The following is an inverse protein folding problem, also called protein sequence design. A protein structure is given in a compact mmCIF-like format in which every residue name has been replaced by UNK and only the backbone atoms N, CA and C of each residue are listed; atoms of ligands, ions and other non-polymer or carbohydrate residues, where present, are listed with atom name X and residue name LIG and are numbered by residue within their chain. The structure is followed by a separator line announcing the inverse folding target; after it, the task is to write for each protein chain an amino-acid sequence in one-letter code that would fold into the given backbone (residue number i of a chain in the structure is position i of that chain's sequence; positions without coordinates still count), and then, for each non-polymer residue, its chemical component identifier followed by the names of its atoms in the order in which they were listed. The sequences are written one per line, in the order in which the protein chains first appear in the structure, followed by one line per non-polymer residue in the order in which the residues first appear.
data_IF_632649581938
#
_entry.id   IF_632649581938
#
_cell.length_a   1.000
_cell.length_b   1.000
_cell.length_c   1.000
_cell.angle_alpha   90.00
_cell.angle_beta   90.00
_cell.angle_gamma   90.00
#
_symmetry.space_group_name_H-M   'P 1'
#
loop_
_entity.id
_entity.type
_entity.pdbx_description
1 polymer ?
#
# COMPACT_ATOMS: atom_id res chain seq x y z
N UNK A 1 -13.21 -8.07 0.96
CA UNK A 1 -14.23 -8.07 1.69
C UNK A 1 -14.20 -6.81 2.61
N UNK A 2 -12.90 -6.54 3.05
CA UNK A 2 -12.75 -5.44 4.09
C UNK A 2 -13.08 -3.76 3.40
N UNK A 3 -12.93 -3.66 1.82
CA UNK A 3 -13.40 -3.01 1.15
C UNK A 3 -14.88 -2.81 1.15
N UNK A 4 -15.73 -3.68 1.14
CA UNK A 4 -17.27 -3.73 1.06
C UNK A 4 -17.48 -3.35 2.64
N UNK A 5 -16.88 -3.81 3.26
CA UNK A 5 -17.27 -3.60 5.34
C UNK A 5 -17.27 -2.01 5.39
N UNK A 6 -15.87 -1.11 4.55
CA UNK A 6 -16.09 -0.18 4.72
C UNK A 6 -16.74 1.00 3.92
N UNK A 7 -17.29 0.39 2.44
CA UNK A 7 -18.50 1.29 1.23
C UNK A 7 -19.53 0.94 2.02
N UNK A 8 -20.14 -0.10 3.23
CA UNK A 8 -21.34 -0.08 3.91
C UNK A 8 -21.21 0.97 4.85
N UNK A 9 -20.20 0.93 5.63
CA UNK A 9 -20.10 1.34 6.95
C UNK A 9 -20.48 0.78 8.21
N UNK A 10 -19.96 -0.14 7.99
CA UNK A 10 -20.01 -1.45 8.92
C UNK A 10 -18.80 -1.30 9.81
N UNK A 11 -17.84 -0.19 9.29
CA UNK A 11 -16.75 -0.09 9.72
C UNK A 11 -16.19 1.42 10.34
N UNK A 12 -16.51 1.77 11.41
CA UNK A 12 -16.07 3.30 11.82
C UNK A 12 -14.36 3.57 12.22
N UNK A 13 -13.89 2.77 12.12
CA UNK A 13 -12.22 2.58 12.19
C UNK A 13 -11.70 1.89 11.81
N UNK A 14 -10.23 1.36 11.29
CA UNK A 14 -9.28 0.35 10.41
C UNK A 14 -8.53 0.70 10.86
N UNK A 15 -7.64 -0.18 12.02
CA UNK A 15 -6.28 -0.55 12.01
C UNK A 15 -5.71 -1.63 11.29
N UNK A 16 -4.52 -1.42 10.45
CA UNK A 16 -3.72 -2.77 10.38
C UNK A 16 -2.56 -2.13 9.97
N UNK A 17 -1.66 -3.45 9.97
CA UNK A 17 -0.17 -3.25 9.31
C UNK A 17 -0.31 -2.73 7.99
N UNK A 18 1.09 -2.39 7.46
CA UNK A 18 1.40 -1.36 6.39
C UNK A 18 0.81 -2.66 4.86
N UNK A 19 1.59 -3.44 5.58
CA UNK A 19 1.49 -4.83 4.24
C UNK A 19 -0.11 -5.32 4.02
N UNK A 20 -1.11 -5.59 4.42
CA UNK A 20 -2.32 -5.51 4.12
C UNK A 20 -2.61 -4.20 3.61
N UNK A 21 -2.65 -2.81 3.65
CA UNK A 21 -2.70 -1.96 2.96
C UNK A 21 -2.24 -1.40 1.73
N UNK A 22 -0.43 -1.90 1.84
CA UNK A 22 0.04 -1.63 0.63
C UNK A 22 -0.50 -3.03 -0.62
N UNK A 23 -0.92 -4.67 0.11
CA UNK A 23 -1.38 -5.53 -0.57
C UNK A 23 -2.42 -5.09 -1.89
N UNK A 24 -3.40 -4.74 -1.17
CA UNK A 24 -4.77 -4.63 -1.59
C UNK A 24 -4.56 -3.40 -2.50
N UNK A 25 -3.58 -2.76 -2.91
CA UNK A 25 -3.87 -1.87 -4.29
C UNK A 25 -2.85 -2.68 -5.09
N UNK A 26 -2.28 -3.65 -5.12
CA UNK A 26 -1.93 -4.22 -6.17
C UNK A 26 -2.91 -4.83 -7.08
N UNK A 27 -4.06 -5.55 -6.98
CA UNK A 27 -5.59 -5.68 -7.14
C UNK A 27 -6.31 -4.40 -7.75
N UNK A 28 -6.05 -3.38 -6.68
CA UNK A 28 -6.75 -2.44 -7.09
C UNK A 28 -6.32 -1.56 -8.25
N UNK A 29 -5.19 -2.04 -8.70
CA UNK A 29 -4.25 -1.57 -9.96
C UNK A 29 -4.70 -2.45 -11.29
N UNK A 30 -5.00 -3.37 -11.11
CA UNK A 30 -5.33 -4.84 -12.06
C UNK A 30 -4.45 -5.70 -12.14
N UNK A 31 -3.41 -5.92 -11.11
CA UNK A 31 -2.98 -7.37 -10.72
C UNK A 31 -3.40 -8.14 -10.01
N UNK A 32 -2.86 -8.90 -9.93
CA UNK A 32 -2.95 -10.14 -8.92
C UNK A 32 -1.94 -11.05 -7.94
N UNK A 33 -3.14 -11.60 -6.91
CA UNK A 33 -2.23 -12.54 -6.20
C UNK A 33 -2.98 -13.99 -7.23
N UNK A 34 -1.31 -15.03 -6.79
CA UNK A 34 -2.06 -16.41 -7.57
C UNK A 34 -1.67 -17.60 -6.39
N UNK A 35 -2.51 -18.70 -6.50
CA UNK A 35 -2.39 -19.67 -5.17
C UNK A 35 -1.36 -20.89 -5.97
N UNK A 36 -0.30 -20.82 -5.07
CA UNK A 36 0.63 -21.60 -5.07
C UNK A 36 0.85 -22.52 -4.13
N UNK A 37 2.08 -23.03 -3.51
CA UNK A 37 2.25 -24.17 -2.96
C UNK A 37 3.50 -23.26 -1.81
N UNK A 38 2.95 -23.94 -0.52
CA UNK A 38 4.76 -23.69 0.69
C UNK A 38 5.72 -24.43 0.37
N UNK A 39 5.65 -25.17 -0.02
CA UNK A 39 6.92 -26.40 -0.69
C UNK A 39 7.72 -26.09 -1.84
N UNK A 40 7.59 -24.83 -2.41
CA UNK A 40 8.06 -24.54 -3.43
C UNK A 40 9.56 -24.21 -2.82
N UNK A 41 10.39 -24.21 -4.10
CA UNK A 41 12.01 -23.62 -3.80
C UNK A 41 11.89 -22.49 -4.26
N UNK A 42 12.69 -21.38 -2.90
CA UNK A 42 12.76 -19.77 -2.99
C UNK A 42 13.59 -19.15 -4.01
N UNK A 43 14.45 -20.26 -4.92
CA UNK A 43 15.80 -19.93 -5.07
C UNK A 43 15.63 -19.62 -6.69
N UNK A 44 14.27 -20.76 -7.14
CA UNK A 44 13.72 -21.00 -8.37
C UNK A 44 12.87 -19.62 -8.24
N UNK A 45 11.54 -19.17 -7.08
CA UNK A 45 10.82 -18.44 -7.41
C UNK A 45 11.78 -16.56 -7.31
N UNK A 46 12.77 -16.70 -6.61
CA UNK A 46 14.05 -15.25 -6.77
C UNK A 46 14.00 -15.39 -8.46
N UNK A 47 14.63 -16.38 -9.16
CA UNK A 47 14.84 -16.43 -10.25
C UNK A 47 13.70 -15.90 -11.41
N UNK A 48 13.05 -16.26 -10.94
CA UNK A 48 11.78 -16.34 -12.14
C UNK A 48 10.92 -14.67 -11.56
N UNK A 49 11.45 -13.88 -10.22
CA UNK A 49 10.78 -12.64 -10.23
C UNK A 49 9.30 -13.04 -9.41
N UNK A 50 9.29 -13.96 -8.57
CA UNK A 50 8.40 -13.98 -8.03
C UNK A 50 8.27 -14.31 -6.03
N UNK A 51 7.47 -13.19 -5.56
CA UNK A 51 7.77 -13.20 -4.39
C UNK A 51 6.29 -14.34 -3.57
N UNK A 52 6.95 -14.63 -2.79
CA UNK A 52 5.79 -15.21 -1.99
C UNK A 52 5.46 -14.97 -0.60
N UNK A 53 4.00 -15.36 -0.46
CA UNK A 53 3.16 -14.96 1.19
C UNK A 53 3.16 -16.23 1.50
N UNK A 54 3.67 -17.24 2.03
CA UNK A 54 3.46 -18.79 2.50
C UNK A 54 3.32 -19.31 1.32
N UNK A 55 1.93 -19.47 0.80
CA UNK A 55 1.16 -20.56 -0.14
C UNK A 55 0.72 -19.60 -1.14
N UNK A 56 0.64 -18.31 -1.17
CA UNK A 56 0.21 -16.72 -2.13
C UNK A 56 1.33 -16.23 -2.71
N UNK A 57 1.78 -16.02 -3.53
CA UNK A 57 2.77 -15.51 -5.40
C UNK A 57 2.35 -14.19 -5.66
N UNK A 58 2.91 -13.47 -5.79
CA UNK A 58 2.96 -11.93 -6.52
C UNK A 58 4.07 -11.93 -7.42
N UNK A 59 3.74 -11.56 -8.94
CA UNK A 59 4.98 -10.76 -9.62
C UNK A 59 6.15 -9.55 -8.96
N UNK A 60 6.81 -10.08 -9.11
CA UNK A 60 8.30 -8.81 -8.29
C UNK A 60 7.62 -7.60 -8.87
N UNK A 61 7.66 -8.01 -10.50
CA UNK A 61 7.65 -6.56 -11.33
C UNK A 61 6.22 -5.77 -11.44
N UNK A 62 5.33 -6.57 -11.02
CA UNK A 62 4.00 -5.75 -10.80
C UNK A 62 3.78 -5.20 -9.79
N UNK A 63 4.30 -6.02 -8.31
CA UNK A 63 4.45 -5.74 -6.94
C UNK A 63 5.20 -3.90 -7.28
N UNK A 64 5.91 -4.08 -7.90
CA UNK A 64 7.36 -2.50 -8.19
C UNK A 64 6.21 -1.58 -9.12
N UNK A 65 5.01 -1.72 -9.52
CA UNK A 65 4.29 -0.62 -10.34
C UNK A 65 3.51 -0.27 -9.56
N UNK A 66 3.27 -0.97 -8.32
CA UNK A 66 2.38 -0.65 -6.41
C UNK A 66 3.20 0.29 -5.91
N UNK A 67 4.47 0.05 -5.81
CA UNK A 67 5.57 1.04 -5.08
C UNK A 67 5.68 2.01 -6.18
N UNK A 68 6.00 1.65 -6.98
CA UNK A 68 5.66 3.21 -8.22
C UNK A 68 5.03 4.40 -7.95
N UNK A 69 3.49 3.63 -7.85
CA UNK A 69 1.98 4.72 -7.70
C UNK A 69 2.36 5.37 -6.25
N UNK A 70 2.59 4.25 -5.44
CA UNK A 70 2.95 5.21 -4.07
C UNK A 70 4.21 6.19 -4.05
N UNK A 71 5.22 6.35 -4.60
CA UNK A 71 6.00 6.94 -4.71
C UNK A 71 6.07 8.44 -5.45
N UNK A 72 5.32 8.15 -6.83
CA UNK A 72 4.58 9.32 -7.72
C UNK A 72 3.70 9.66 -6.96
N UNK A 73 2.39 8.86 -5.87
CA UNK A 73 1.55 10.28 -4.99
C UNK A 73 2.86 10.85 -3.84
N UNK A 74 3.45 10.12 -3.14
CA UNK A 74 4.44 10.57 -2.41
C UNK A 74 5.17 11.77 -2.82
N UNK A 75 5.98 12.22 -4.23
CA UNK A 75 6.54 12.71 -4.85
C UNK A 75 5.90 14.37 -4.56
N UNK A 76 4.40 14.49 -4.75
CA UNK A 76 3.40 15.78 -4.42
C UNK A 76 3.59 16.10 -3.55
N UNK A 77 3.82 15.38 -2.17
CA UNK A 77 3.71 15.81 -0.92
C UNK A 77 4.96 16.98 -0.71
N UNK A 78 4.64 17.61 0.42
CA UNK A 78 5.25 19.02 1.02
C UNK A 78 6.29 18.52 1.66
N UNK A 79 7.88 18.56 1.71
CA UNK A 79 8.52 17.60 2.47
C UNK A 79 8.88 18.60 3.19
N UNK A 80 8.35 19.69 3.86
CA UNK A 80 8.64 20.59 5.05
C UNK A 80 7.56 20.25 5.83
N UNK A 81 6.74 19.40 5.67
CA UNK A 81 5.48 18.82 6.50
C UNK A 81 6.45 17.70 7.47
N UNK A 82 5.72 17.42 8.63
CA UNK A 82 5.40 15.70 9.09
C UNK A 82 4.17 15.23 8.63
N UNK A 83 4.19 14.23 8.42
CA UNK A 83 2.56 13.46 8.52
C UNK A 83 2.54 12.33 9.63
N UNK A 84 1.28 12.25 9.81
CA UNK A 84 0.66 10.94 11.00
C UNK A 84 0.76 10.23 9.54
N UNK A 85 0.73 8.77 9.82
CA UNK A 85 0.40 7.72 9.49
C UNK A 85 -0.94 8.26 8.68
N UNK A 86 -1.92 8.18 9.64
CA UNK A 86 -3.34 8.51 9.64
C UNK A 86 -3.59 9.55 8.13
N UNK A 87 -3.02 10.50 8.24
CA UNK A 87 -2.91 11.39 6.87
C UNK A 87 -2.61 11.37 6.12
N UNK A 88 -0.97 10.49 6.27
CA UNK A 88 -0.97 9.96 4.78
C UNK A 88 -1.48 8.99 4.29
N UNK A 89 -2.36 8.63 4.70
CA UNK A 89 -3.07 7.36 4.22
C UNK A 89 -4.36 7.93 3.79
N UNK A 90 -4.82 8.93 4.57
CA UNK A 90 -6.01 9.81 4.01
C UNK A 90 -6.00 10.34 2.78
N UNK A 91 -4.65 11.27 2.48
CA UNK A 91 -4.54 12.28 1.73
C UNK A 91 -3.79 10.81 -0.19
N UNK A 92 -3.37 9.79 0.25
CA UNK A 92 -3.56 8.56 -0.33
C UNK A 92 -4.55 8.19 -1.23
N UNK A 93 -5.62 7.95 -0.15
CA UNK A 93 -6.62 7.54 -0.17
C UNK A 93 -7.33 8.50 -1.11
N UNK A 94 -7.73 9.84 -0.82
CA UNK A 94 -7.80 10.86 -2.22
C UNK A 94 -7.50 10.57 -3.54
N UNK A 95 -6.10 10.87 -3.20
CA UNK A 95 -5.23 10.59 -4.77
C UNK A 95 -5.75 9.58 -5.57
N UNK A 96 -6.23 8.29 -4.79
CA UNK A 96 -6.62 7.34 -5.67
C UNK A 96 -8.23 6.86 -5.99
N UNK A 97 -8.92 7.39 -5.18
CA UNK A 97 -10.37 7.92 -5.52
C UNK A 97 -11.03 8.81 -6.64
N UNK A 98 -9.40 9.52 -6.66
CA UNK A 98 -9.60 11.03 -8.19
C UNK A 98 -9.02 10.46 -9.25
N UNK A 99 -7.88 9.10 -8.99
CA UNK A 99 -8.03 7.91 -10.43
C UNK A 99 -9.15 6.99 -10.38
N UNK A 100 -9.69 7.34 -9.91
CA UNK A 100 -10.63 5.59 -9.57
C UNK A 100 -10.50 4.04 -9.44
N UNK A 101 -9.27 4.51 -8.69
CA UNK A 101 -8.35 3.25 -8.10
C UNK A 101 -9.01 2.32 -6.76
N UNK A 102 -9.94 1.35 -6.96
CA UNK A 102 -10.99 0.86 -5.89
C UNK A 102 -10.13 0.22 -4.96
N UNK A 103 -9.39 0.58 -3.82
CA UNK A 103 -8.76 0.20 -3.01
C UNK A 103 -9.43 0.66 -1.65
N UNK A 104 -8.71 -0.15 -0.83
CA UNK A 104 -9.42 0.19 1.40
C UNK A 104 -9.22 1.39 1.56
N UNK A 105 -8.25 2.12 1.04
CA UNK A 105 -7.61 3.59 1.39
C UNK A 105 -8.51 4.45 0.81
N UNK A 106 -8.55 4.77 -0.98
CA UNK A 106 -10.10 4.99 -1.10
C UNK A 106 -11.01 4.98 -0.75
N UNK A 107 -11.89 3.49 -0.72
CA UNK A 107 -13.01 3.65 0.25
C UNK A 107 -13.05 3.88 1.72
N UNK A 108 -11.94 4.20 2.04
CA UNK A 108 -11.97 4.79 3.38
C UNK A 108 -12.04 6.18 3.28
N UNK A 109 -11.37 7.07 2.40
CA UNK A 109 -11.30 8.27 2.62
C UNK A 109 -13.11 8.83 1.88
N UNK A 110 -13.43 7.95 0.92
CA UNK A 110 -15.30 8.12 0.62
C UNK A 110 -16.04 8.05 1.23
N UNK A 111 -15.78 6.76 2.60
CA UNK A 111 -16.36 7.19 3.19
C UNK A 111 -16.49 7.76 4.49
N UNK A 112 -15.26 8.51 4.80
CA UNK A 112 -14.67 8.90 6.20
C UNK A 112 -14.36 8.20 7.40
N UNK A 113 -13.62 7.08 6.92
CA UNK A 113 -13.65 5.90 7.63
C UNK A 113 -11.45 6.16 8.10
N UNK A 114 -11.37 6.35 9.21
CA UNK A 114 -9.86 6.70 9.74
C UNK A 114 -8.97 5.37 9.28
N UNK A 115 -8.24 5.47 8.58
CA UNK A 115 -7.02 4.27 8.62
C UNK A 115 -5.95 4.62 9.67
N UNK A 116 -5.78 3.62 10.30
CA UNK A 116 -4.20 3.94 11.00
C UNK A 116 -3.23 2.60 10.70
N UNK A 117 -2.15 2.51 10.57
CA UNK A 117 -0.98 1.73 10.35
C UNK A 117 0.60 1.97 11.48
N UNK A 118 0.82 2.24 12.49
CA UNK A 118 1.49 2.16 13.52
C UNK A 118 3.52 1.73 12.72
N UNK A 119 3.24 0.39 12.25
CA UNK A 119 4.42 -0.10 11.18
C UNK A 119 4.04 0.34 9.85
N UNK A 120 3.55 1.58 9.20
CA UNK A 120 3.45 1.45 7.54
C UNK A 120 4.74 1.95 6.95
N UNK A 121 5.83 2.11 7.71
CA UNK A 121 7.07 1.66 7.12
C UNK A 121 7.72 0.99 6.75
N UNK A 122 7.36 -0.17 7.37
CA UNK A 122 7.93 -1.82 7.34
C UNK A 122 6.54 -2.53 6.42
N UNK A 123 6.60 -1.91 5.07
CA UNK A 123 5.85 -2.80 3.29
C UNK A 123 6.25 -1.94 2.53
N UNK A 124 5.80 -2.20 1.17
CA UNK A 124 5.77 -1.56 -0.02
C UNK A 124 5.94 0.11 0.38
N UNK A 125 5.44 0.75 1.21
CA UNK A 125 5.09 2.45 1.71
C UNK A 125 6.87 2.82 1.76
N UNK A 126 7.20 1.83 2.82
CA UNK A 126 8.54 2.03 3.12
C UNK A 126 9.89 1.95 1.91
N UNK A 127 9.47 0.65 1.24
CA UNK A 127 10.00 0.78 0.01
C UNK A 127 10.05 1.88 -1.03
N UNK A 128 9.04 2.92 -0.93
CA UNK A 128 8.97 3.54 -2.42
C UNK A 128 9.04 5.26 -1.34
N UNK A 129 9.14 5.26 -0.33
CA UNK A 129 9.82 6.65 0.12
C UNK A 129 11.09 6.51 0.30
N UNK A 130 11.63 4.84 0.75
CA UNK A 130 13.36 5.13 0.63
C UNK A 130 13.64 5.32 -0.80
N UNK A 131 12.83 4.94 -2.01
CA UNK A 131 13.77 5.09 -3.00
C UNK A 131 13.22 6.79 -3.61
N UNK A 132 11.87 7.60 -3.07
CA UNK A 132 12.13 8.53 -3.28
C UNK A 132 13.47 9.60 -2.25
N UNK A 133 13.15 9.09 -0.98
CA UNK A 133 14.83 10.12 -0.47
C UNK A 133 15.61 9.50 -1.55
N UNK A 134 16.59 8.72 -2.22
CA UNK A 134 17.42 8.44 -2.96
C UNK A 134 17.56 9.55 -4.40
N UNK A 135 16.26 10.50 -4.36
CA UNK A 135 15.94 10.67 -5.57
C UNK A 135 16.20 12.35 -4.95
N UNK A 136 16.47 12.33 -3.59
CA UNK A 136 16.83 13.51 -2.75
C UNK A 136 15.73 14.36 -1.98
N UNK A 137 14.41 13.69 -1.97
CA UNK A 137 13.09 14.24 -1.15
C UNK A 137 12.84 13.54 0.07
N UNK A 138 12.78 13.63 1.23
CA UNK A 138 12.21 13.02 2.48
C UNK A 138 10.75 13.18 3.06
N UNK A 139 10.09 12.31 2.77
CA UNK A 139 8.81 12.56 3.43
C UNK A 139 9.24 12.09 4.74
N UNK A 140 8.87 12.88 5.66
CA UNK A 140 8.73 12.30 6.91
C UNK A 140 6.99 11.86 7.45
N UNK A 141 7.98 10.45 8.20
CA UNK A 141 5.89 10.07 8.70
C UNK A 141 6.13 10.27 10.01
N UNK A 142 5.45 10.66 11.08
CA UNK A 142 5.34 10.40 12.87
C UNK A 142 4.05 9.06 12.67
N UNK A 143 4.81 8.47 12.91
CA UNK A 143 4.40 7.17 13.81
C UNK A 143 3.95 7.21 15.63
N UNK A 144 4.37 7.91 15.94
CA UNK A 144 3.59 8.27 17.75
C UNK A 144 2.11 8.65 17.72
#
# INVERSE_FOLDING_TARGET
IVRWLIEKRYVDVLVSTGANISEDLLEAIGYGYYQGTWLANDEELLRLKIDRFYDVYADEYQYRKLEDLILKFASGLDDKLVYSTREFLWLFGEYQSKKGIRSITAAAYERKVPVYSPGLIDSGYGVALSLLKRKGKLIRLDQT
#
